data_IF_313405826092
#
_entry.id   IF_313405826092
#
_cell.length_a   1.000
_cell.length_b   1.000
_cell.length_c   1.000
_cell.angle_alpha   90.00
_cell.angle_beta   90.00
_cell.angle_gamma   90.00
#
_symmetry.space_group_name_H-M   'P 1'
#
loop_
_entity.id
_entity.type
_entity.pdbx_description
1 polymer ?
#
# COMPACT_ATOMS: atom_id res chain seq x y z
N UNK A 1 4.13 -10.70 15.19
CA UNK A 1 5.01 -9.69 15.13
C UNK A 1 4.50 -8.28 16.29
N UNK A 2 4.80 -7.54 16.71
CA UNK A 2 4.67 -6.43 16.94
C UNK A 2 4.26 -5.32 16.09
N UNK A 3 2.90 -4.74 15.70
CA UNK A 3 2.59 -3.47 14.52
C UNK A 3 2.76 -2.10 14.68
N UNK A 4 3.29 -1.42 14.57
CA UNK A 4 3.38 0.41 14.91
C UNK A 4 3.26 0.75 13.31
N UNK A 5 1.92 1.54 13.59
CA UNK A 5 1.66 2.48 12.44
C UNK A 5 2.12 4.41 12.72
N UNK A 6 2.82 4.93 12.59
CA UNK A 6 3.03 6.39 12.64
C UNK A 6 2.72 6.78 10.95
N UNK A 7 1.77 7.21 11.30
CA UNK A 7 0.32 8.24 10.73
C UNK A 7 1.54 10.12 10.21
N UNK A 8 1.35 10.36 9.37
CA UNK A 8 2.02 11.48 8.88
C UNK A 8 3.48 11.48 8.69
N UNK A 9 3.81 10.87 8.20
CA UNK A 9 5.30 10.29 8.39
C UNK A 9 5.75 11.49 7.30
N UNK A 10 5.41 11.88 6.16
CA UNK A 10 6.00 12.82 5.66
C UNK A 10 5.40 13.65 4.78
N UNK A 11 5.74 14.94 4.62
CA UNK A 11 5.42 16.52 4.45
C UNK A 11 4.28 16.93 3.78
N UNK A 12 4.85 16.22 2.15
CA UNK A 12 3.99 16.81 0.78
C UNK A 12 3.33 15.66 0.73
N UNK A 13 3.14 14.70 1.27
CA UNK A 13 1.82 13.60 0.82
C UNK A 13 0.39 14.18 1.44
N UNK A 14 -0.47 13.96 0.38
CA UNK A 14 -1.82 13.85 1.08
C UNK A 14 -2.47 13.11 2.37
N UNK A 15 -1.58 11.79 2.75
CA UNK A 15 -1.68 11.14 3.75
C UNK A 15 -0.50 9.83 3.18
N UNK A 16 0.30 9.89 4.55
CA UNK A 16 1.53 8.93 4.76
C UNK A 16 1.29 8.63 5.67
N UNK A 17 1.98 7.49 5.96
CA UNK A 17 2.50 6.45 7.16
C UNK A 17 3.37 5.80 7.14
N UNK A 18 4.33 5.55 7.65
CA UNK A 18 5.35 4.18 8.49
C UNK A 18 5.05 3.24 8.84
N UNK A 19 4.57 1.86 8.62
CA UNK A 19 4.30 1.01 8.59
C UNK A 19 5.13 0.39 9.20
N UNK A 20 5.13 -0.33 10.61
CA UNK A 20 6.55 -1.56 10.70
C UNK A 20 5.56 -2.70 11.18
N UNK A 21 6.18 -3.95 10.55
CA UNK A 21 5.61 -5.16 10.98
C UNK A 21 6.99 -6.00 11.13
N UNK A 22 7.36 -6.33 12.85
CA UNK A 22 8.46 -6.62 13.06
C UNK A 22 9.74 -5.85 12.47
N UNK A 23 10.47 -6.12 11.95
CA UNK A 23 11.36 -5.65 11.18
C UNK A 23 11.34 -5.20 9.75
N UNK A 24 10.10 -5.69 9.09
CA UNK A 24 9.52 -5.14 7.92
C UNK A 24 9.15 -4.04 7.91
N UNK A 25 9.33 -2.52 7.42
CA UNK A 25 9.19 -1.32 7.27
C UNK A 25 8.92 -0.99 5.59
N UNK A 26 7.48 0.09 5.89
CA UNK A 26 6.83 0.25 4.60
C UNK A 26 6.49 1.53 4.75
N UNK A 27 7.25 2.36 3.86
CA UNK A 27 6.74 4.03 3.73
C UNK A 27 5.67 3.94 2.98
N UNK A 28 4.42 4.19 2.96
CA UNK A 28 2.66 4.63 2.18
C UNK A 28 2.80 5.79 2.19
N UNK A 29 2.73 6.48 0.79
CA UNK A 29 2.42 7.57 0.62
C UNK A 29 1.20 7.92 -0.54
N UNK A 30 0.13 8.54 -0.34
CA UNK A 30 -0.93 8.83 -1.43
C UNK A 30 -0.25 10.45 -1.63
N UNK A 31 -0.72 10.33 -2.75
CA UNK A 31 -0.80 11.59 -3.88
C UNK A 31 -2.23 11.49 -4.55
N UNK A 32 -2.51 13.04 -4.52
CA UNK A 32 -3.98 13.02 -5.48
C UNK A 32 -4.22 13.97 -6.31
N UNK A 33 -4.83 13.53 -7.59
CA UNK A 33 -4.28 14.31 -8.97
C UNK A 33 -5.69 14.69 -9.32
N UNK A 34 -6.28 15.81 -10.03
CA UNK A 34 -7.40 16.36 -10.25
C UNK A 34 -8.13 15.72 -11.31
N UNK A 35 -7.75 14.96 -12.37
CA UNK A 35 -7.73 13.88 -13.08
C UNK A 35 -7.93 12.27 -13.07
N UNK A 36 -8.87 11.62 -14.05
CA UNK A 36 -8.76 10.39 -13.93
C UNK A 36 -8.27 9.35 -15.30
N UNK A 37 -7.55 8.60 -15.07
CA UNK A 37 -7.41 8.06 -16.73
C UNK A 37 -8.36 7.16 -17.42
N UNK A 38 -8.40 7.30 -18.41
CA UNK A 38 -9.48 7.62 -19.83
C UNK A 38 -10.03 6.28 -19.70
N UNK A 39 -10.03 5.08 -19.18
CA UNK A 39 -10.73 3.77 -18.55
C UNK A 39 -11.79 4.12 -18.07
N UNK A 40 -11.63 4.96 -16.75
CA UNK A 40 -12.28 5.20 -15.65
C UNK A 40 -13.58 5.76 -16.11
N UNK A 41 -15.35 5.35 -15.62
CA UNK A 41 -16.36 5.92 -15.84
C UNK A 41 -16.50 7.40 -15.75
N UNK A 42 -17.13 8.33 -16.05
CA UNK A 42 -17.34 9.43 -15.97
C UNK A 42 -18.13 9.83 -14.80
N UNK A 43 -17.32 10.58 -14.32
CA UNK A 43 -17.92 10.90 -12.48
C UNK A 43 -17.63 10.46 -11.39
N UNK A 44 -16.75 9.45 -12.05
CA UNK A 44 -16.03 8.56 -10.94
C UNK A 44 -14.84 8.48 -10.39
N UNK A 45 -13.91 8.68 -9.46
CA UNK A 45 -12.44 8.14 -9.39
C UNK A 45 -11.87 7.35 -9.17
N UNK A 46 -10.33 7.25 -9.02
CA UNK A 46 -9.41 5.68 -9.24
C UNK A 46 -8.86 6.11 -8.37
N UNK A 47 -8.37 4.77 -7.94
CA UNK A 47 -7.38 4.54 -6.99
C UNK A 47 -6.01 3.47 -7.25
N UNK A 48 -5.24 3.59 -7.62
CA UNK A 48 -4.05 3.02 -7.71
C UNK A 48 -3.06 2.78 -6.84
N UNK A 49 -2.15 2.01 -7.18
CA UNK A 49 -0.90 1.46 -6.36
C UNK A 49 0.63 1.32 -6.79
N UNK A 50 1.71 1.74 -6.49
CA UNK A 50 3.04 1.33 -7.08
C UNK A 50 3.63 0.90 -5.41
N UNK A 51 4.45 -0.29 -6.15
CA UNK A 51 5.20 -1.06 -4.99
C UNK A 51 6.93 -1.16 -5.53
N UNK A 52 7.28 -0.76 -4.75
CA UNK A 52 9.16 -0.61 -4.92
C UNK A 52 9.78 -1.55 -3.64
N UNK A 53 10.97 -1.72 -3.88
CA UNK A 53 11.63 -2.43 -2.47
C UNK A 53 13.03 -1.62 -2.69
N UNK A 54 13.43 -0.99 -1.65
CA UNK A 54 14.79 -0.40 -1.34
C UNK A 54 15.83 -0.98 -1.99
N UNK A 55 17.30 -1.10 -2.53
CA UNK A 55 18.36 -1.83 -2.83
C UNK A 55 18.57 -2.65 -1.74
N UNK A 56 18.80 -2.11 -0.53
CA UNK A 56 19.21 -2.71 0.40
C UNK A 56 18.08 -2.78 1.51
N UNK A 57 17.07 -2.95 0.70
CA UNK A 57 15.68 -3.53 1.93
C UNK A 57 15.78 -5.32 2.47
N UNK A 58 16.31 -5.74 1.71
CA UNK A 58 16.50 -6.94 1.78
C UNK A 58 18.55 -7.23 2.39
N UNK A 59 18.80 -8.42 2.91
CA UNK A 59 20.04 -8.78 3.59
C UNK A 59 21.17 -8.28 2.19
N UNK A 60 20.87 -8.88 1.28
CA UNK A 60 21.70 -8.61 -0.48
C UNK A 60 21.08 -7.58 -0.74
N UNK A 61 21.65 -7.00 -1.55
CA UNK A 61 21.50 -5.43 -2.35
C UNK A 61 20.93 -6.12 -3.43
N UNK A 62 19.64 -5.95 -3.88
CA UNK A 62 18.99 -6.13 -5.15
C UNK A 62 19.35 -4.52 -6.17
N UNK A 63 19.23 -4.80 -7.45
CA UNK A 63 19.10 -3.49 -8.53
C UNK A 63 17.68 -3.36 -8.77
N UNK A 64 17.66 -1.59 -8.72
CA UNK A 64 16.22 -1.05 -9.01
C UNK A 64 16.24 -1.70 -10.20
N UNK A 65 14.44 -1.47 -10.19
CA UNK A 65 13.93 -2.29 -11.39
C UNK A 65 14.20 -0.90 -12.86
N UNK A 66 14.00 0.25 -12.22
CA UNK A 66 14.78 1.03 -13.39
C UNK A 66 15.85 0.84 -14.05
N UNK A 67 16.87 0.34 -13.55
CA UNK A 67 18.38 -0.21 -13.77
C UNK A 67 18.11 -1.42 -15.15
N UNK A 68 17.27 -1.91 -14.98
CA UNK A 68 16.72 -3.01 -15.92
C UNK A 68 15.41 -2.43 -16.98
N UNK A 69 15.47 -1.39 -16.36
CA UNK A 69 14.29 -0.55 -17.86
C UNK A 69 12.70 -1.78 -18.02
N UNK A 70 12.62 -2.20 -17.04
CA UNK A 70 11.41 -3.00 -16.50
C UNK A 70 10.65 -3.32 -15.48
N UNK A 71 9.83 -2.84 -14.85
CA UNK A 71 9.57 -3.13 -13.45
C UNK A 71 9.27 -4.91 -13.11
N UNK A 72 9.72 -5.18 -12.38
CA UNK A 72 9.59 -6.90 -12.09
C UNK A 72 7.96 -7.60 -11.68
N UNK A 73 8.42 -8.57 -12.29
CA UNK A 73 7.13 -9.42 -12.35
C UNK A 73 6.42 -9.74 -10.91
N UNK A 74 7.55 -9.40 -9.90
CA UNK A 74 6.82 -9.24 -8.04
C UNK A 74 6.11 -7.81 -8.01
N UNK A 75 6.62 -6.79 -8.22
CA UNK A 75 6.57 -5.65 -8.31
C UNK A 75 5.12 -5.52 -8.84
N UNK A 76 4.96 -5.91 -9.87
CA UNK A 76 3.96 -5.70 -11.17
C UNK A 76 2.33 -6.23 -10.46
N UNK A 77 2.98 -7.41 -9.70
CA UNK A 77 2.19 -8.46 -9.33
C UNK A 77 1.73 -7.51 -7.92
N UNK A 78 2.33 -7.07 -7.13
CA UNK A 78 1.84 -6.62 -5.32
C UNK A 78 1.28 -5.51 -5.92
N UNK A 79 2.04 -4.68 -6.86
CA UNK A 79 0.97 -2.95 -6.94
C UNK A 79 -0.24 -3.46 -7.47
N UNK A 80 -0.96 -4.06 -8.26
CA UNK A 80 -1.82 -4.84 -9.04
C UNK A 80 -2.59 -5.13 -7.57
N UNK A 81 -2.28 -5.96 -6.65
CA UNK A 81 -3.04 -6.18 -5.54
C UNK A 81 -3.13 -5.53 -4.31
N UNK A 82 -1.81 -4.48 -4.42
CA UNK A 82 -2.77 -3.55 -2.99
C UNK A 82 -4.27 -2.76 -3.94
N UNK A 83 -3.28 -1.91 -5.34
CA UNK A 83 -4.24 -1.28 -6.16
C UNK A 83 -5.42 -1.54 -5.43
N UNK A 84 -6.17 -3.36 -6.29
CA UNK A 84 -7.23 -3.80 -6.39
C UNK A 84 -7.69 -3.44 -4.50
N UNK A 85 -7.11 -4.48 -3.61
CA UNK A 85 -7.18 -4.06 -2.61
C UNK A 85 -8.11 -2.74 -1.70
N UNK A 86 -7.40 -1.93 -2.13
CA UNK A 86 -7.78 -0.39 -1.50
C UNK A 86 -8.89 -0.10 -2.41
N UNK A 87 -9.39 0.06 -3.71
CA UNK A 87 -10.04 0.49 -4.26
C UNK A 87 -11.61 -0.53 -3.77
N UNK A 88 -11.70 -1.75 -3.35
CA UNK A 88 -12.80 -2.09 -2.90
C UNK A 88 -12.83 -1.56 -1.40
N UNK A 89 -12.12 -0.47 -0.87
CA UNK A 89 -12.62 0.26 0.18
C UNK A 89 -13.30 1.31 0.14
N UNK A 90 -12.92 1.72 -1.01
CA UNK A 90 -14.00 3.20 -1.72
C UNK A 90 -14.90 3.33 -2.49
N UNK A 91 -15.53 4.41 -1.96
CA UNK A 91 -16.47 4.42 -3.01
C UNK A 91 -16.47 5.68 -3.78
N UNK A 92 -16.09 5.14 -5.34
CA UNK A 92 -15.82 5.64 -6.41
C UNK A 92 -16.61 6.98 -6.71
N UNK A 93 -17.57 6.89 -6.90
CA UNK A 93 -18.64 7.81 -7.18
C UNK A 93 -18.63 9.06 -6.12
N UNK A 94 -18.07 8.74 -4.62
CA UNK A 94 -17.98 9.55 -3.89
C UNK A 94 -16.45 10.70 -4.16
N UNK A 95 -15.83 9.51 -4.42
CA UNK A 95 -14.35 10.59 -5.13
C UNK A 95 -14.37 11.23 -6.12
N UNK A 96 -14.76 10.83 -7.08
CA UNK A 96 -15.47 12.35 -7.91
C UNK A 96 -13.97 11.80 -8.88
N UNK A 97 -14.02 13.04 -9.55
CA UNK A 97 -12.95 12.38 -11.08
C UNK A 97 -11.62 13.02 -10.19
N UNK A 98 -11.02 12.51 -9.25
CA UNK A 98 -9.84 12.38 -8.68
C UNK A 98 -9.40 10.85 -8.74
N UNK A 99 -7.55 11.00 -8.91
CA UNK A 99 -6.99 9.88 -8.95
C UNK A 99 -6.09 9.78 -7.80
N UNK A 100 -5.76 8.72 -6.80
CA UNK A 100 -5.17 9.04 -5.72
C UNK A 100 -4.68 7.56 -5.80
N UNK A 101 -2.84 7.88 -6.17
CA UNK A 101 -1.76 7.17 -6.20
C UNK A 101 -1.47 6.76 -4.91
N UNK A 102 -1.22 5.24 -4.27
CA UNK A 102 -0.33 5.40 -3.11
C UNK A 102 1.06 4.29 -3.37
N UNK A 103 1.99 4.99 -2.92
CA UNK A 103 3.17 4.83 -3.52
C UNK A 103 3.88 3.91 -1.99
N UNK A 104 3.82 2.62 -2.29
CA UNK A 104 4.33 1.65 -1.08
C UNK A 104 5.86 1.22 -1.55
N UNK A 105 6.90 1.82 -0.40
CA UNK A 105 8.55 2.07 -0.83
C UNK A 105 8.91 1.06 0.51
N UNK A 106 9.13 -0.36 0.12
CA UNK A 106 9.59 -0.81 1.24
C UNK A 106 11.38 -0.85 1.87
N UNK A 107 11.14 -0.13 2.96
CA UNK A 107 12.65 0.45 3.56
C UNK A 107 13.40 -1.11 3.98
N UNK A 108 12.89 -1.82 4.92
CA UNK A 108 13.02 -3.09 4.93
C UNK A 108 12.09 -4.35 5.11
N UNK A 109 12.70 -5.38 4.49
CA UNK A 109 11.78 -6.49 4.08
C UNK A 109 12.58 -7.69 5.18
N UNK A 110 10.92 -8.45 5.76
CA UNK A 110 11.68 -9.51 6.88
C UNK A 110 10.37 -10.14 6.97
N UNK A 111 9.56 -10.57 5.66
CA UNK A 111 8.44 -10.91 5.16
C UNK A 111 7.28 -10.35 5.25
N UNK A 112 6.02 -10.58 4.69
CA UNK A 112 4.70 -10.17 4.61
C UNK A 112 4.54 -8.21 4.63
N UNK A 113 5.62 -8.23 3.37
CA UNK A 113 5.64 -6.46 2.43
C UNK A 113 4.64 -6.16 2.07
N UNK A 114 4.16 -7.24 1.26
CA UNK A 114 2.49 -7.25 0.77
C UNK A 114 1.77 -7.11 1.24
N UNK A 115 1.58 -7.57 2.57
CA UNK A 115 0.50 -7.15 3.66
C UNK A 115 0.19 -6.50 4.30
N UNK A 116 1.86 -5.52 4.97
CA UNK A 116 1.79 -4.15 5.57
C UNK A 116 1.43 -3.44 4.15
N UNK A 117 1.96 -3.43 3.41
CA UNK A 117 1.55 -2.39 1.83
C UNK A 117 0.02 -2.59 1.87
N UNK A 118 -0.86 -3.17 1.78
CA UNK A 118 -2.30 -2.91 1.97
C UNK A 118 -2.46 -2.13 2.96
N UNK A 119 -2.04 -2.62 4.12
CA UNK A 119 -2.72 -2.31 5.53
C UNK A 119 -1.95 -0.65 5.52
N UNK A 120 -0.82 -0.41 5.65
CA UNK A 120 -0.31 1.19 5.59
C UNK A 120 -0.83 1.89 4.23
N UNK A 121 -1.31 1.27 3.43
CA UNK A 121 -1.63 2.17 2.14
C UNK A 121 -2.78 2.25 2.53
N UNK A 122 -3.98 1.81 3.02
CA UNK A 122 -4.77 1.87 3.15
C UNK A 122 -5.13 3.17 4.18
N UNK A 123 -4.25 3.05 5.49
CA UNK A 123 -4.21 4.18 6.26
C UNK A 123 -3.84 5.42 5.54
N UNK A 124 -2.67 5.05 4.29
CA UNK A 124 -2.28 6.83 3.88
C UNK A 124 -3.56 6.90 3.10
N UNK A 125 -4.03 5.98 2.11
CA UNK A 125 -5.68 6.63 1.60
C UNK A 125 -6.80 7.33 2.39
N UNK A 126 -6.59 6.65 3.63
CA UNK A 126 -7.90 7.12 4.78
C UNK A 126 -7.40 8.48 5.06
N UNK A 127 -6.09 8.74 5.35
CA UNK A 127 -5.40 10.31 6.12
C UNK A 127 -5.96 10.74 4.78
N UNK A 128 -5.57 10.96 3.52
CA UNK A 128 -6.06 11.65 2.04
C UNK A 128 -7.40 12.23 1.99
N UNK A 129 -8.00 10.85 1.95
CA UNK A 129 -9.66 11.12 1.76
C UNK A 129 -9.91 12.10 2.64
N UNK A 130 -9.45 11.94 4.11
CA UNK A 130 -9.72 12.78 5.69
C UNK A 130 -9.35 14.33 4.95
N UNK A 131 -8.41 14.61 4.83
CA UNK A 131 -7.86 15.72 4.25
C UNK A 131 -8.30 16.16 3.13
N UNK A 132 -9.06 15.81 2.02
CA UNK A 132 -9.72 16.06 0.82
C UNK A 132 -11.26 17.01 1.49
N UNK A 133 -11.53 15.87 2.41
CA UNK A 133 -13.21 16.38 3.05
C UNK A 133 -12.83 17.81 3.93
N UNK A 134 -11.50 17.74 4.58
CA UNK A 134 -11.50 18.97 5.28
C UNK A 134 -11.09 20.30 4.55
N UNK A 135 -10.80 20.13 3.67
CA UNK A 135 -10.25 21.17 2.42
C UNK A 135 -11.46 21.51 1.74
N UNK A 136 -12.45 20.69 1.37
CA UNK A 136 -13.71 20.66 0.74
C UNK A 136 -13.84 20.63 -0.08
N UNK A 137 -13.00 19.80 -0.68
CA UNK A 137 -12.43 18.83 -2.38
C UNK A 137 -13.76 17.94 -1.87
N UNK A 138 -13.48 17.15 -1.13
CA UNK A 138 -14.82 16.10 -0.90
C UNK A 138 -15.98 16.19 -0.24
N UNK A 139 -17.36 15.98 -0.62
CA UNK A 139 -18.69 16.52 -0.21
C UNK A 139 -18.69 15.23 1.36
N UNK A 140 -18.16 14.63 1.27
CA UNK A 140 -18.07 13.31 2.32
C UNK A 140 -16.87 11.99 1.94
N UNK A 141 -16.87 11.48 3.22
CA UNK A 141 -15.75 10.30 2.61
C UNK A 141 -16.12 9.67 2.24
N UNK A 142 -15.12 9.10 1.43
CA UNK A 142 -15.23 8.00 0.05
C UNK A 142 -15.04 6.55 1.15
N UNK A 143 -14.57 6.43 1.83
CA UNK A 143 -13.74 5.03 2.55
C UNK A 143 -15.42 4.57 3.32
N UNK A 144 -15.74 3.50 2.10
CA UNK A 144 -16.59 2.23 2.91
C UNK A 144 -16.38 1.45 4.34
N UNK A 145 -15.44 0.84 3.73
CA UNK A 145 -14.96 -0.29 4.90
C UNK A 145 -13.03 -0.32 4.84
N UNK A 146 -12.81 -0.99 6.25
CA UNK A 146 -11.22 -1.15 6.48
C UNK A 146 -10.93 -2.73 5.56
N UNK A 147 -9.39 -2.11 5.35
CA UNK A 147 -8.85 -3.03 4.34
C UNK A 147 -7.66 -3.56 5.33
N UNK A 148 -6.86 -4.38 5.29
CA UNK A 148 -5.70 -4.81 6.29
C UNK A 148 -5.61 -6.26 5.39
N UNK A 149 -3.82 -6.29 5.29
CA UNK A 149 -3.86 -7.64 4.98
C UNK A 149 -2.76 -8.43 6.41
N UNK A 150 -2.56 -9.51 6.61
CA UNK A 150 -1.98 -10.08 6.90
C UNK A 150 -1.57 -11.83 6.47
N UNK A 151 -0.65 -12.25 6.42
CA UNK A 151 0.02 -13.93 6.05
C UNK A 151 -0.71 -14.48 6.79
N UNK A 152 -0.71 -15.50 6.40
CA UNK A 152 -0.97 -17.25 7.00
C UNK A 152 -0.22 -18.10 6.25
N UNK A 153 0.30 -18.90 7.19
CA UNK A 153 0.97 -20.43 6.32
C UNK A 153 1.23 -21.22 7.57
N UNK A 154 1.33 -22.49 6.83
CA UNK A 154 1.62 -24.02 7.95
C UNK A 154 3.22 -23.79 7.95
N UNK A 155 4.07 -23.42 8.76
CA UNK A 155 5.61 -24.06 9.13
C UNK A 155 5.32 -25.65 10.03
N UNK A 156 5.97 -26.61 9.33
CA UNK A 156 6.07 -27.93 9.62
C UNK A 156 4.29 -28.24 10.10
N UNK A 157 4.27 -28.13 11.32
CA UNK A 157 2.98 -28.70 11.80
C UNK A 157 1.99 -27.50 12.17
N UNK A 158 2.51 -26.44 12.18
CA UNK A 158 2.03 -25.13 13.48
C UNK A 158 1.49 -24.06 11.89
N UNK A 159 0.10 -23.65 12.41
CA UNK A 159 -0.61 -23.00 11.51
C UNK A 159 -0.46 -21.44 12.31
N UNK A 160 0.18 -20.70 11.27
CA UNK A 160 0.81 -19.13 11.97
C UNK A 160 0.29 -18.23 11.01
N UNK A 161 0.20 -16.89 11.80
CA UNK A 161 0.08 -15.33 11.26
C UNK A 161 0.78 -14.72 11.22
N UNK A 162 0.82 -13.56 10.30
CA UNK A 162 2.00 -12.73 10.15
C UNK A 162 3.33 -12.92 10.69
N UNK A 163 3.55 -14.27 9.21
CA UNK A 163 4.97 -14.70 9.30
C UNK A 163 6.39 -13.68 8.66
N UNK A 164 7.16 -14.05 9.50
CA UNK A 164 8.66 -13.49 9.30
C UNK A 164 9.59 -14.08 7.91
N UNK A 165 10.63 -13.44 7.51
CA UNK A 165 11.26 -14.55 6.36
C UNK A 165 11.25 -15.78 6.44
N UNK A 166 11.86 -16.13 7.77
CA UNK A 166 12.57 -17.26 7.76
C UNK A 166 11.26 -18.57 7.94
N UNK A 167 10.13 -17.95 8.40
CA UNK A 167 9.02 -18.85 8.30
C UNK A 167 8.09 -18.41 7.00
N UNK A 168 8.14 -17.62 6.46
CA UNK A 168 6.88 -17.34 5.21
C UNK A 168 8.21 -18.47 3.43
N UNK A 169 9.92 -18.41 4.33
CA UNK A 169 10.29 -19.11 3.13
C UNK A 169 10.33 -20.97 3.41
N UNK A 170 9.53 -21.09 4.27
CA UNK A 170 9.22 -22.74 4.58
C UNK A 170 7.75 -23.22 4.88
N UNK A 171 6.97 -22.16 4.76
CA UNK A 171 5.28 -21.91 5.00
C UNK A 171 5.01 -22.54 3.87
N UNK A 172 3.66 -24.12 3.69
CA UNK A 172 2.88 -24.39 2.82
C UNK A 172 1.45 -23.62 2.82
#
# INVERSE_FOLDING_TARGET
>A
RPIKITPDFVKFAEGSCLIQCGDTMVLCCASVEDRVPPHVPEGTGWVTAEYSMLPRANRERSKRDIAKLKLSPRSAEIQRLVGRSLRAAVDLAKLGEHTITIDCDVLQGDGGTRTASVTGGFVALALACRKLVEEGVLASNPIRHFVTGVSAGIVGETLMLDLQYSEDSRAQ
#
